data_IF_428516716691
#
_entry.id   IF_428516716691
#
_cell.length_a   1.000
_cell.length_b   1.000
_cell.length_c   1.000
_cell.angle_alpha   90.00
_cell.angle_beta   90.00
_cell.angle_gamma   90.00
#
_symmetry.space_group_name_H-M   'P 1'
#
loop_
_entity.id
_entity.type
_entity.pdbx_description
1 polymer ?
#
# COMPACT_ATOMS: atom_id res chain seq x y z
N UNK A 1 71.76 -4.95 15.20
CA UNK A 1 70.73 -5.25 14.08
C UNK A 1 69.95 -6.37 14.15
N UNK A 2 68.88 -6.47 15.08
CA UNK A 2 68.14 -7.64 15.09
C UNK A 2 66.86 -6.93 15.95
N UNK A 3 66.01 -7.73 15.00
CA UNK A 3 64.35 -6.83 15.91
C UNK A 3 63.52 -5.85 15.20
N UNK A 4 63.55 -5.64 13.80
CA UNK A 4 62.49 -5.07 12.76
C UNK A 4 62.02 -5.51 12.10
N UNK A 5 61.74 -6.98 11.59
CA UNK A 5 61.01 -7.80 11.25
C UNK A 5 59.92 -8.29 11.15
N UNK A 6 59.64 -8.48 12.81
CA UNK A 6 58.75 -9.04 13.00
C UNK A 6 57.67 -8.39 13.49
N UNK A 7 57.04 -7.41 13.46
CA UNK A 7 56.21 -6.65 13.86
C UNK A 7 55.72 -6.66 12.43
N UNK A 8 55.35 -6.51 11.39
CA UNK A 8 54.38 -6.46 10.28
C UNK A 8 53.58 -7.35 9.60
N UNK A 9 53.77 -8.10 10.61
CA UNK A 9 53.07 -9.38 10.08
C UNK A 9 51.74 -9.94 10.64
N UNK A 10 51.19 -8.88 11.99
CA UNK A 10 50.59 -9.24 12.50
C UNK A 10 48.87 -8.08 12.46
N UNK A 11 49.42 -7.42 11.19
CA UNK A 11 48.50 -6.46 11.25
C UNK A 11 47.65 -6.69 9.97
N UNK A 12 48.10 -8.15 9.03
CA UNK A 12 46.84 -8.65 8.21
C UNK A 12 46.23 -9.84 8.51
N UNK A 13 45.91 -10.12 9.51
CA UNK A 13 44.93 -11.08 9.66
C UNK A 13 43.27 -10.76 10.47
N UNK A 14 43.39 -9.51 10.78
CA UNK A 14 42.30 -8.67 11.34
C UNK A 14 41.28 -8.08 10.23
N UNK A 15 41.65 -7.88 9.33
CA UNK A 15 40.58 -7.52 8.18
C UNK A 15 40.07 -8.45 7.08
N UNK A 16 40.06 -9.78 7.77
CA UNK A 16 39.53 -10.81 7.25
C UNK A 16 37.88 -11.18 7.31
N UNK A 17 37.71 -10.81 8.28
CA UNK A 17 36.11 -10.93 8.76
C UNK A 17 34.77 -10.29 9.03
N UNK A 18 35.17 -9.04 8.38
CA UNK A 18 34.23 -7.94 8.56
C UNK A 18 33.50 -7.36 7.03
N UNK A 19 33.27 -8.31 6.20
CA UNK A 19 32.35 -7.95 5.33
C UNK A 19 31.79 -9.64 4.47
N UNK A 20 31.61 -10.10 5.31
CA UNK A 20 30.10 -11.39 4.41
C UNK A 20 29.21 -10.79 4.91
N UNK A 21 28.87 -9.59 4.53
CA UNK A 21 27.55 -8.64 4.46
C UNK A 21 26.84 -10.36 3.58
N UNK A 22 26.23 -11.12 3.73
CA UNK A 22 25.11 -11.58 2.86
C UNK A 22 24.50 -10.59 2.43
N UNK A 23 24.91 -10.32 0.92
CA UNK A 23 23.73 -9.83 0.28
C UNK A 23 22.37 -10.17 0.25
N UNK A 24 21.90 -9.65 1.63
CA UNK A 24 19.97 -9.36 1.78
C UNK A 24 20.21 -8.73 0.46
N UNK A 25 19.81 -9.30 -0.71
CA UNK A 25 19.00 -8.78 -1.87
C UNK A 25 17.98 -8.10 -0.80
N UNK A 26 17.76 -6.77 -1.12
CA UNK A 26 16.32 -6.20 -0.34
C UNK A 26 15.36 -7.27 -0.91
N UNK A 27 14.64 -8.01 -0.76
CA UNK A 27 13.53 -9.18 -1.50
C UNK A 27 12.69 -7.67 -1.05
N UNK A 28 12.31 -6.33 -2.57
CA UNK A 28 11.06 -5.62 -1.93
C UNK A 28 9.97 -6.50 -1.92
N UNK A 29 10.01 -6.66 -0.74
CA UNK A 29 8.19 -7.54 -0.16
C UNK A 29 7.63 -6.69 -1.59
N UNK A 30 6.29 -7.97 -2.20
CA UNK A 30 5.76 -7.89 -2.94
C UNK A 30 4.50 -6.48 -2.20
N UNK A 31 3.99 -5.36 -2.52
CA UNK A 31 3.37 -4.60 -2.14
C UNK A 31 2.44 -4.42 -3.57
N UNK A 32 1.26 -3.94 -2.21
CA UNK A 32 -0.04 -3.34 -3.22
C UNK A 32 0.16 -1.93 -2.94
N UNK A 33 0.16 -1.18 -3.79
CA UNK A 33 0.67 0.32 -4.26
C UNK A 33 -0.81 0.92 -4.51
N UNK A 34 -1.49 1.71 -3.38
CA UNK A 34 -3.06 2.35 -3.48
C UNK A 34 -2.88 4.07 -3.83
N UNK A 35 -3.04 4.23 -5.26
CA UNK A 35 -3.09 5.62 -5.83
C UNK A 35 -4.42 5.94 -5.13
N UNK A 36 -4.55 7.17 -4.53
CA UNK A 36 -5.99 8.03 -4.35
C UNK A 36 -5.88 8.76 -5.64
N UNK A 37 -6.88 9.15 -6.35
CA UNK A 37 -7.05 10.33 -7.11
C UNK A 37 -8.52 10.50 -6.85
N UNK A 38 -8.88 12.39 -5.84
CA UNK A 38 -9.76 12.59 -5.54
C UNK A 38 -10.96 12.82 -6.68
N UNK A 39 -9.97 12.80 -7.83
CA UNK A 39 -11.17 13.28 -9.27
C UNK A 39 -10.34 12.37 -10.44
N UNK A 40 -10.82 11.29 -10.69
CA UNK A 40 -10.59 10.56 -11.83
C UNK A 40 -11.43 11.05 -13.06
N UNK A 41 -10.41 11.27 -13.55
CA UNK A 41 -11.07 11.46 -15.14
C UNK A 41 -12.19 10.96 -16.15
N UNK A 42 -13.20 11.90 -16.71
CA UNK A 42 -14.33 11.08 -17.32
C UNK A 42 -15.49 10.77 -15.54
N UNK A 43 -15.29 10.77 -14.87
CA UNK A 43 -16.24 11.07 -13.50
C UNK A 43 -16.63 12.39 -13.16
N UNK A 44 -17.66 12.91 -12.81
CA UNK A 44 -18.86 13.76 -12.05
C UNK A 44 -18.66 13.39 -10.36
N UNK A 45 -19.13 14.36 -9.78
CA UNK A 45 -19.27 14.69 -8.40
C UNK A 45 -18.15 13.92 -7.29
N UNK A 46 -16.95 14.27 -7.92
CA UNK A 46 -15.74 13.80 -6.71
C UNK A 46 -15.82 14.08 -5.41
N UNK A 47 -15.56 13.23 -4.49
CA UNK A 47 -14.90 13.76 -2.85
C UNK A 47 -13.63 13.60 -2.88
N UNK A 48 -13.39 15.04 -2.48
CA UNK A 48 -12.09 15.08 -2.28
C UNK A 48 -11.76 15.26 -0.70
N UNK A 49 -12.83 14.90 0.08
CA UNK A 49 -12.26 15.25 1.45
C UNK A 49 -11.64 13.89 1.92
N UNK A 50 -11.12 13.73 3.42
CA UNK A 50 -10.25 12.74 3.63
C UNK A 50 -11.27 11.52 3.62
N UNK A 51 -10.12 10.06 3.11
CA UNK A 51 -10.93 8.62 2.82
C UNK A 51 -10.04 7.94 3.93
N UNK A 52 -10.34 7.16 4.91
CA UNK A 52 -9.58 6.42 5.50
C UNK A 52 -9.82 4.94 4.68
N UNK A 53 -8.49 4.44 4.31
CA UNK A 53 -8.30 2.97 3.61
C UNK A 53 -7.46 2.30 4.86
N UNK A 54 -8.50 0.65 5.10
CA UNK A 54 -7.80 -0.06 5.99
C UNK A 54 -7.65 -1.24 5.04
N UNK A 55 -6.31 -1.69 4.68
CA UNK A 55 -6.45 -3.59 4.25
C UNK A 55 -5.77 -3.98 5.44
N UNK A 56 -6.40 -5.44 5.29
CA UNK A 56 -6.30 -6.78 6.20
C UNK A 56 -5.82 -7.84 5.35
N UNK A 57 -4.92 -8.67 5.72
CA UNK A 57 -4.65 -10.24 5.42
C UNK A 57 -6.23 -10.78 6.02
N UNK A 58 -5.84 -12.37 5.66
CA UNK A 58 -6.98 -13.25 5.85
C UNK A 58 -6.72 -13.23 7.51
N UNK A 59 -5.41 -13.67 7.77
CA UNK A 59 -5.20 -13.38 9.27
C UNK A 59 -5.38 -12.18 10.50
N UNK A 60 -6.14 -11.08 9.49
CA UNK A 60 -6.07 -10.25 10.70
C UNK A 60 -5.50 -9.13 10.61
N UNK A 61 -4.45 -8.89 10.71
CA UNK A 61 -3.20 -8.07 10.35
C UNK A 61 -3.31 -7.30 8.91
N UNK A 62 -3.44 -5.81 9.26
CA UNK A 62 -3.18 -4.58 8.87
C UNK A 62 -2.95 -3.23 8.49
N UNK A 63 -3.12 -2.85 8.02
CA UNK A 63 -2.75 -1.42 7.73
C UNK A 63 -3.42 -0.36 7.95
N UNK A 64 -3.44 0.79 8.05
CA UNK A 64 -4.44 1.70 7.89
C UNK A 64 -4.53 3.35 7.49
N UNK A 65 -4.52 3.78 6.59
CA UNK A 65 -3.91 5.13 6.55
C UNK A 65 -4.78 6.00 5.68
N UNK A 66 -5.03 7.59 5.78
CA UNK A 66 -6.00 8.63 5.59
C UNK A 66 -5.56 8.73 4.68
N UNK A 67 -6.34 9.06 3.65
CA UNK A 67 -5.92 9.82 1.93
C UNK A 67 -6.41 11.54 2.72
N UNK A 68 -5.41 12.29 2.06
CA UNK A 68 -6.37 13.81 2.75
C UNK A 68 -5.88 14.71 1.36
N UNK A 69 -4.73 14.49 0.45
CA UNK A 69 -4.47 15.33 -0.71
C UNK A 69 -5.27 14.67 -1.81
N UNK A 70 -5.50 15.60 -2.76
CA UNK A 70 -5.94 15.35 -4.27
C UNK A 70 -5.34 14.37 -4.95
N UNK A 71 -4.17 14.24 -4.70
CA UNK A 71 -3.61 12.80 -5.27
C UNK A 71 -2.28 12.17 -4.38
N UNK A 72 -2.31 10.97 -3.77
CA UNK A 72 -1.76 10.74 -2.45
C UNK A 72 -1.07 8.90 -3.12
N UNK A 73 -0.46 8.43 -2.98
CA UNK A 73 -0.57 6.99 -2.83
C UNK A 73 0.20 6.37 -1.70
N UNK A 74 -0.06 5.69 -1.53
CA UNK A 74 0.44 4.34 -0.44
C UNK A 74 0.56 2.98 -0.55
N UNK A 75 1.88 2.68 0.03
CA UNK A 75 2.04 1.13 0.31
C UNK A 75 2.05 0.57 1.20
N UNK A 76 0.89 -0.90 0.81
CA UNK A 76 0.62 -1.71 1.86
C UNK A 76 1.31 -2.92 1.57
N UNK A 77 1.34 -3.79 2.72
CA UNK A 77 1.79 -5.45 1.87
C UNK A 77 0.74 -6.01 1.01
N UNK A 78 1.29 -6.97 -0.07
CA UNK A 78 1.15 -7.50 -1.12
C UNK A 78 -0.05 -8.73 0.02
N UNK A 79 -0.09 -9.45 1.07
CA UNK A 79 -0.55 -9.90 1.41
C UNK A 79 -2.18 -9.15 2.49
N UNK A 80 -2.18 -8.27 2.21
CA UNK A 80 -3.51 -7.33 2.60
C UNK A 80 -4.28 -6.95 1.31
N UNK A 81 -4.92 -8.09 1.05
CA UNK A 81 -6.42 -7.32 -0.11
C UNK A 81 -7.67 -7.31 0.70
N UNK A 82 -8.14 -7.66 1.90
CA UNK A 82 -9.38 -7.12 2.56
C UNK A 82 -9.62 -5.61 2.92
N UNK A 83 -10.43 -5.26 2.17
CA UNK A 83 -11.12 -3.75 2.10
C UNK A 83 -11.78 -3.18 3.36
N UNK A 84 -11.42 -1.97 4.09
CA UNK A 84 -12.47 -1.53 4.38
C UNK A 84 -12.46 0.13 4.77
N UNK A 85 -12.94 0.88 3.88
CA UNK A 85 -13.44 2.30 3.80
C UNK A 85 -13.49 3.02 4.75
N UNK A 86 -13.26 4.25 5.43
CA UNK A 86 -14.27 4.86 6.16
C UNK A 86 -14.25 6.66 5.50
N UNK A 87 -15.31 7.21 5.90
CA UNK A 87 -15.54 8.14 5.47
C UNK A 87 -16.06 9.30 5.87
N UNK A 88 -16.35 10.06 6.64
CA UNK A 88 -17.06 11.31 7.71
C UNK A 88 -17.25 10.45 8.90
N UNK A 89 -15.99 9.41 9.17
CA UNK A 89 -16.62 8.52 10.77
C UNK A 89 -17.45 7.40 10.41
N UNK A 90 -17.91 7.34 9.15
CA UNK A 90 -18.98 6.14 8.69
C UNK A 90 -18.22 5.26 8.30
N UNK A 91 -18.40 3.90 8.13
CA UNK A 91 -17.21 2.31 7.71
C UNK A 91 -18.14 1.90 7.36
N UNK A 92 -17.22 1.52 5.79
CA UNK A 92 -18.01 0.22 5.25
C UNK A 92 -18.43 -0.79 5.75
N UNK A 93 -19.49 -1.57 5.05
CA UNK A 93 -20.11 -2.80 6.00
C UNK A 93 -20.30 -3.77 4.70
N UNK A 94 -19.89 -4.84 5.29
CA UNK A 94 -19.75 -6.42 4.13
C UNK A 94 -17.93 -6.37 3.76
N UNK A 95 -18.08 -7.32 3.64
CA UNK A 95 -16.61 -7.54 3.00
C UNK A 95 -16.39 -7.69 1.75
N UNK A 96 -14.55 -6.49 1.73
CA UNK A 96 -14.80 -6.21 -0.11
C UNK A 96 -12.99 -7.29 -0.25
N UNK A 97 -12.81 -7.09 -1.00
CA UNK A 97 -11.19 -7.54 -1.81
C UNK A 97 -10.89 -6.63 -2.76
N UNK A 98 -9.42 -6.18 -2.80
CA UNK A 98 -8.95 -5.64 -3.78
C UNK A 98 -9.20 -6.65 -5.14
N UNK A 99 -9.07 -6.03 -6.83
CA UNK A 99 -9.37 -6.79 -7.71
C UNK A 99 -8.16 -7.63 -8.22
N UNK A 100 -8.33 -8.71 -8.39
CA UNK A 100 -7.70 -9.95 -8.95
C UNK A 100 -6.67 -9.11 -10.60
N UNK A 101 -7.19 -8.99 -11.30
CA UNK A 101 -6.75 -8.56 -12.55
C UNK A 101 -6.97 -7.64 -12.81
N UNK A 102 -5.84 -7.34 -13.84
CA UNK A 102 -5.99 -5.66 -14.36
C UNK A 102 -6.97 -5.52 -15.24
N UNK A 103 -7.32 -4.48 -15.16
CA UNK A 103 -8.69 -3.86 -15.18
C UNK A 103 -9.92 -3.92 -14.89
N UNK A 104 -9.76 -4.64 -14.04
CA UNK A 104 -11.19 -5.05 -12.86
C UNK A 104 -11.31 -3.80 -12.16
N UNK A 105 -12.31 -3.81 -11.53
CA UNK A 105 -12.83 -2.81 -11.04
C UNK A 105 -13.64 -2.92 -9.70
N UNK A 106 -13.49 -3.11 -8.51
CA UNK A 106 -14.05 -2.94 -7.50
C UNK A 106 -14.97 -1.83 -7.38
N UNK A 107 -16.94 -2.15 -7.32
CA UNK A 107 -17.53 -0.66 -6.97
C UNK A 107 -17.90 -1.62 -5.51
N UNK A 108 -17.94 -0.03 -4.72
CA UNK A 108 -18.82 -0.18 -3.25
C UNK A 108 -19.72 0.75 -3.29
N UNK A 109 -20.93 0.30 -3.10
CA UNK A 109 -22.80 1.25 -4.03
C UNK A 109 -22.63 1.88 -2.51
N UNK A 110 -23.32 3.22 -2.46
CA UNK A 110 -23.45 3.67 -1.31
C UNK A 110 -24.19 2.85 -0.27
N UNK A 111 -25.12 2.69 -0.14
CA UNK A 111 -26.29 2.31 1.29
C UNK A 111 -25.86 0.94 1.22
N UNK A 112 -25.81 -0.09 0.44
CA UNK A 112 -25.34 -1.40 0.41
C UNK A 112 -23.72 -1.65 0.75
N UNK A 113 -23.41 -0.51 0.93
CA UNK A 113 -21.74 -0.87 1.29
C UNK A 113 -21.80 0.27 3.32
N UNK A 114 -23.07 0.85 3.26
CA UNK A 114 -22.97 1.40 4.91
C UNK A 114 -22.79 2.87 4.55
N UNK A 115 -22.34 3.17 3.45
CA UNK A 115 -22.00 4.76 3.27
C UNK A 115 -23.03 5.36 2.10
N UNK A 116 -24.27 5.82 2.64
CA UNK A 116 -25.18 6.12 1.45
C UNK A 116 -24.78 7.09 0.19
N UNK A 117 -24.27 7.91 0.64
CA UNK A 117 -23.92 8.98 -0.31
C UNK A 117 -23.00 8.94 -1.35
N UNK A 118 -21.79 7.84 -0.90
CA UNK A 118 -20.26 7.76 -1.34
C UNK A 118 -20.63 6.14 -2.53
N UNK A 119 -19.70 6.49 -3.71
CA UNK A 119 -19.70 5.18 -4.50
C UNK A 119 -18.61 5.26 -4.44
N UNK A 120 -17.40 4.40 -3.72
CA UNK A 120 -15.98 3.95 -3.82
C UNK A 120 -15.84 2.80 -5.20
N UNK A 121 -14.53 3.48 -6.07
CA UNK A 121 -14.23 2.58 -7.20
C UNK A 121 -12.78 2.60 -6.78
N UNK A 122 -12.15 0.76 -7.00
CA UNK A 122 -10.99 0.48 -6.44
C UNK A 122 -10.71 -0.42 -7.91
N UNK A 123 -10.16 0.50 -8.61
CA UNK A 123 -9.28 -0.16 -10.43
C UNK A 123 -8.15 -0.34 -10.07
N UNK A 124 -7.63 -2.10 -10.12
CA UNK A 124 -6.23 -2.33 -10.69
C UNK A 124 -5.74 -2.18 -11.96
N UNK A 125 -5.03 -1.25 -11.82
CA UNK A 125 -4.15 -0.68 -13.05
C UNK A 125 -2.77 -1.23 -13.24
N UNK A 126 -2.07 -1.85 -12.63
CA UNK A 126 -1.09 -3.22 -13.05
C UNK A 126 -0.72 -4.09 -12.37
N UNK A 127 0.22 -4.64 -12.01
CA UNK A 127 0.68 -5.39 -10.84
C UNK A 127 1.08 -4.89 -9.83
N UNK A 128 -0.17 -5.24 -8.97
CA UNK A 128 0.44 -4.68 -7.12
C UNK A 128 -0.04 -3.26 -7.11
N UNK A 129 -0.92 -3.11 -8.06
CA UNK A 129 -1.10 -0.76 -8.60
C UNK A 129 -2.51 -0.83 -8.37
N UNK A 130 -3.06 -0.18 -7.56
CA UNK A 130 -4.82 0.06 -7.82
C UNK A 130 -4.40 1.58 -8.08
N UNK A 131 -5.75 2.21 -8.22
CA UNK A 131 -6.58 3.50 -8.32
C UNK A 131 -7.18 3.77 -7.60
N UNK A 132 -7.96 4.17 -6.66
CA UNK A 132 -9.00 4.57 -5.85
C UNK A 132 -9.64 5.95 -5.45
N UNK A 133 -10.62 6.00 -6.14
CA UNK A 133 -11.89 7.11 -6.86
C UNK A 133 -13.04 6.85 -5.32
N UNK A 134 -13.46 7.97 -4.97
CA UNK A 134 -14.51 8.12 -4.29
C UNK A 134 -15.58 9.19 -5.08
N UNK A 135 -16.71 9.14 -5.13
CA UNK A 135 -18.00 10.18 -6.09
C UNK A 135 -18.85 10.18 -5.31
N UNK A 136 -19.57 11.38 -4.79
CA UNK A 136 -20.61 11.60 -4.19
C UNK A 136 -21.91 10.85 -5.32
N UNK A 137 -22.45 10.07 -4.76
CA UNK A 137 -23.82 9.30 -5.82
C UNK A 137 -24.91 9.13 -5.31
N UNK A 138 -26.24 9.86 -5.84
CA UNK A 138 -27.31 8.69 -6.38
C UNK A 138 -26.83 9.04 -8.28
N UNK A 139 -26.29 7.77 -8.66
CA UNK A 139 -26.66 7.78 -10.02
C UNK A 139 -28.12 6.87 -10.07
#
# INVERSE_FOLDING_TARGET
MKQLKLMLLMAFFSLGFSAISFGQATTTEPTNTITRNACLAGYSGCYSGAVKLTLTSNSGLGSSYTFSGATESRNYSAYNKKIKITINGATSTGTYYLPTAIGEQLIMTGSECGLPAYNIHITKTANGQYTLGVFYGNQ
#
